data_IF_053124997101
#
_entry.id   IF_053124997101
#
_cell.length_a   1.000
_cell.length_b   1.000
_cell.length_c   1.000
_cell.angle_alpha   90.00
_cell.angle_beta   90.00
_cell.angle_gamma   90.00
#
_symmetry.space_group_name_H-M   'P 1'
#
loop_
_entity.id
_entity.type
_entity.pdbx_description
1 polymer ?
#
# COMPACT_ATOMS: atom_id res chain seq x y z
N UNK A 1 3.35 11.36 -24.08
CA UNK A 1 3.23 11.80 -22.47
C UNK A 1 1.68 10.68 -22.11
N UNK A 2 2.30 9.40 -20.78
CA UNK A 2 1.69 8.65 -20.62
C UNK A 2 0.45 8.98 -20.00
N UNK A 3 -0.51 9.44 -20.11
CA UNK A 3 -2.06 9.90 -19.63
C UNK A 3 -1.80 9.13 -17.72
N UNK A 4 -2.15 9.72 -17.08
CA UNK A 4 -2.28 8.77 -15.94
C UNK A 4 -3.57 8.47 -15.67
N UNK A 5 -3.32 7.59 -15.92
CA UNK A 5 -4.44 6.28 -15.68
C UNK A 5 -5.29 6.61 -14.23
N UNK A 6 -6.27 7.23 -14.28
CA UNK A 6 -7.17 7.34 -13.26
C UNK A 6 -7.72 5.90 -12.68
N UNK A 7 -7.37 5.20 -12.25
CA UNK A 7 -7.97 4.01 -11.23
C UNK A 7 -8.73 4.07 -10.10
N UNK A 8 -10.65 3.81 -10.18
CA UNK A 8 -11.13 4.11 -8.86
C UNK A 8 -10.81 2.36 -8.31
N UNK A 9 -10.49 2.75 -7.12
CA UNK A 9 -10.11 1.56 -5.79
C UNK A 9 -10.85 1.83 -5.01
N UNK A 10 -11.82 0.77 -4.26
CA UNK A 10 -12.53 0.99 -2.93
C UNK A 10 -11.16 0.74 -1.74
N UNK A 11 -10.95 1.08 -1.19
CA UNK A 11 -10.41 1.22 0.74
C UNK A 11 -11.07 0.99 1.52
N UNK A 12 -10.80 0.40 2.49
CA UNK A 12 -11.16 0.62 3.70
C UNK A 12 -10.44 1.42 4.68
N UNK A 13 -10.96 2.44 5.28
CA UNK A 13 -10.73 3.20 6.70
C UNK A 13 -11.60 3.30 7.90
N UNK A 14 -10.79 3.26 8.80
CA UNK A 14 -10.98 3.49 10.11
C UNK A 14 -12.09 4.52 10.03
N UNK A 15 -12.75 5.03 10.74
CA UNK A 15 -14.13 6.19 10.88
C UNK A 15 -12.98 7.33 11.11
N UNK A 16 -12.39 7.44 12.19
CA UNK A 16 -11.54 8.35 12.74
C UNK A 16 -10.82 8.42 11.57
N UNK A 17 -10.28 7.96 11.22
CA UNK A 17 -9.00 8.53 9.91
C UNK A 17 -9.61 8.96 8.82
N UNK A 18 -10.78 8.26 8.51
CA UNK A 18 -11.77 8.81 7.53
C UNK A 18 -11.82 10.23 7.56
N UNK A 19 -12.77 10.74 8.77
CA UNK A 19 -12.80 11.72 9.26
C UNK A 19 -11.86 12.84 9.01
N UNK A 20 -10.73 12.91 9.45
CA UNK A 20 -9.58 13.43 9.49
C UNK A 20 -8.94 13.90 8.24
N UNK A 21 -9.27 12.60 6.65
CA UNK A 21 -9.23 13.29 5.78
C UNK A 21 -10.29 14.01 5.09
N UNK A 22 -11.16 13.83 5.25
CA UNK A 22 -12.11 14.58 4.83
C UNK A 22 -12.29 15.85 4.96
N UNK A 23 -11.76 16.21 6.63
CA UNK A 23 -11.53 17.49 7.17
C UNK A 23 -10.49 18.66 6.56
N UNK A 24 -9.24 17.65 6.06
CA UNK A 24 -7.88 18.39 5.16
C UNK A 24 -8.49 18.41 3.70
N UNK A 25 -9.51 17.65 3.33
CA UNK A 25 -9.83 17.74 1.55
C UNK A 25 -10.64 19.27 1.77
N UNK A 26 -11.85 19.18 3.08
CA UNK A 26 -11.83 20.58 2.80
C UNK A 26 -11.73 21.62 3.57
N UNK A 27 -10.23 21.61 4.12
CA UNK A 27 -9.88 22.79 4.77
C UNK A 27 -9.10 23.53 3.52
N UNK A 28 -8.16 22.41 2.33
CA UNK A 28 -7.35 22.67 1.84
C UNK A 28 -8.23 22.61 0.13
N UNK A 29 -9.45 22.78 -0.15
CA UNK A 29 -10.48 22.95 -1.47
C UNK A 29 -9.88 22.04 -2.25
N UNK A 30 -9.68 20.32 -1.77
CA UNK A 30 -9.37 19.05 -2.62
C UNK A 30 -9.80 17.74 -2.39
N UNK A 31 -9.78 17.06 -3.24
CA UNK A 31 -10.41 15.90 -3.28
C UNK A 31 -9.84 14.97 -2.27
N UNK A 32 -10.27 14.45 -1.79
CA UNK A 32 -10.32 12.91 -1.22
C UNK A 32 -8.99 12.07 -1.41
N UNK A 33 -9.20 11.85 -2.93
CA UNK A 33 -7.95 11.00 -3.67
C UNK A 33 -6.58 11.87 -3.50
N UNK A 34 -6.63 13.45 -3.86
CA UNK A 34 -5.39 13.95 -3.85
C UNK A 34 -4.96 13.98 -2.64
N UNK A 35 -5.69 14.11 -1.10
CA UNK A 35 -5.07 14.03 0.33
C UNK A 35 -4.59 12.67 0.29
N UNK A 36 -5.18 11.59 -0.24
CA UNK A 36 -4.72 10.35 -0.27
C UNK A 36 -3.11 10.25 -0.73
N UNK A 37 -3.12 10.13 -1.94
CA UNK A 37 -1.59 10.56 -2.98
C UNK A 37 -1.23 11.33 -2.69
N UNK A 38 -1.28 12.82 -1.56
CA UNK A 38 -0.32 13.57 -1.39
C UNK A 38 0.24 13.12 0.23
N UNK A 39 -0.29 11.90 0.53
CA UNK A 39 -0.07 11.32 2.28
C UNK A 39 1.23 10.55 1.61
N UNK A 40 0.59 9.53 0.40
CA UNK A 40 1.65 8.55 -0.28
C UNK A 40 2.89 9.01 -0.26
N UNK A 41 3.23 10.05 -0.99
CA UNK A 41 3.89 10.99 -1.47
C UNK A 41 4.83 11.66 -0.59
N UNK A 42 4.59 11.76 0.49
CA UNK A 42 5.31 12.32 1.67
C UNK A 42 5.66 10.73 2.15
N UNK A 43 4.76 9.99 2.86
CA UNK A 43 5.39 8.51 3.32
C UNK A 43 6.13 7.63 2.91
N UNK A 44 5.82 7.67 1.72
CA UNK A 44 6.99 6.67 0.52
C UNK A 44 8.01 6.52 0.84
N UNK A 45 8.80 7.59 1.86
CA UNK A 45 10.03 7.54 1.58
C UNK A 45 10.72 6.20 2.80
N UNK A 46 9.50 6.90 4.06
CA UNK A 46 10.11 6.18 5.05
C UNK A 46 9.24 4.51 5.28
N UNK A 47 8.12 4.63 4.53
CA UNK A 47 7.51 3.35 4.22
C UNK A 47 8.70 2.37 3.52
N UNK A 48 9.59 2.35 2.60
CA UNK A 48 11.03 1.82 1.83
C UNK A 48 11.51 1.54 2.72
N UNK A 49 11.97 2.01 3.78
CA UNK A 49 13.10 2.10 5.29
C UNK A 49 12.68 0.33 6.03
N UNK A 50 11.02 0.61 5.88
CA UNK A 50 10.51 -0.30 7.10
C UNK A 50 11.14 -1.81 6.50
N UNK A 51 11.73 -3.04 6.89
CA UNK A 51 11.89 -3.98 6.43
C UNK A 51 10.66 -4.95 5.92
N UNK A 52 10.46 -6.00 5.02
CA UNK A 52 9.07 -6.04 4.65
C UNK A 52 8.99 -7.22 5.64
N UNK A 53 7.65 -7.02 6.23
CA UNK A 53 7.26 -7.99 7.13
C UNK A 53 7.33 -9.73 6.99
N UNK A 54 7.61 -10.01 5.70
CA UNK A 54 8.20 -11.59 5.42
C UNK A 54 9.68 -12.03 5.79
N UNK A 55 11.03 -10.67 5.56
CA UNK A 55 12.16 -10.76 5.79
C UNK A 55 12.11 -11.12 7.13
N UNK A 56 11.54 -11.06 8.18
CA UNK A 56 11.33 -10.89 9.65
C UNK A 56 11.00 -12.62 10.13
N UNK A 57 10.22 -12.77 9.26
CA UNK A 57 10.10 -14.18 9.57
C UNK A 57 10.38 -15.48 8.94
N UNK A 58 11.49 -15.16 8.00
CA UNK A 58 12.24 -16.23 7.44
C UNK A 58 11.74 -16.94 6.53
N UNK A 59 12.19 -17.12 5.16
CA UNK A 59 11.39 -18.05 4.34
C UNK A 59 11.49 -19.23 4.98
N UNK A 60 10.34 -19.47 4.30
CA UNK A 60 10.31 -21.08 4.74
C UNK A 60 10.90 -21.48 4.03
N UNK A 61 11.43 -23.04 4.48
CA UNK A 61 12.25 -23.89 3.79
C UNK A 61 11.74 -24.29 2.69
N UNK A 62 12.96 -24.05 1.46
CA UNK A 62 12.55 -24.42 0.20
C UNK A 62 11.68 -26.28 0.20
N UNK A 63 10.08 -26.20 -0.18
CA UNK A 63 10.21 -27.50 -0.40
C UNK A 63 10.81 -28.74 -0.67
N UNK A 64 11.27 -29.32 -0.74
CA UNK A 64 11.84 -30.46 -1.16
C UNK A 64 11.21 -31.07 -2.73
N UNK A 65 11.93 -30.75 -3.69
CA UNK A 65 11.84 -30.68 -4.93
C UNK A 65 11.63 -32.25 -4.89
N UNK A 66 9.61 -32.56 -5.37
CA UNK A 66 9.83 -33.63 -5.53
C UNK A 66 10.22 -34.66 -6.04
N UNK A 67 10.92 -35.51 -5.44
CA UNK A 67 11.60 -36.81 -6.27
C UNK A 67 10.80 -37.54 -6.86
N UNK A 68 11.67 -37.27 -8.13
CA UNK A 68 11.27 -37.93 -9.09
C UNK A 68 12.10 -39.09 -9.54
N UNK A 69 11.86 -40.42 -8.91
CA UNK A 69 11.90 -41.82 -8.55
C UNK A 69 10.56 -42.01 -8.68
N UNK A 70 10.62 -43.24 -9.79
CA UNK A 70 11.15 -43.75 -10.73
C UNK A 70 10.78 -45.40 -10.34
N UNK A 71 9.90 -45.81 -10.61
CA UNK A 71 9.42 -47.46 -10.59
C UNK A 71 8.34 -47.47 -11.40
#
# INVERSE_FOLDING_TARGET
>A
MAATDHRKQSLYFPEDMLDEIQREATRQDRSLSWIVQQAWKVARGDLRKMPSPNDVFGAPPPRPDGTSDGT
#
